data_IF_173853679416
#
_entry.id   IF_173853679416
#
_cell.length_a   1.000
_cell.length_b   1.000
_cell.length_c   1.000
_cell.angle_alpha   90.00
_cell.angle_beta   90.00
_cell.angle_gamma   90.00
#
_symmetry.space_group_name_H-M   'P 1'
#
loop_
_entity.id
_entity.type
_entity.pdbx_description
1 polymer ?
#
# COMPACT_ATOMS: atom_id res chain seq x y z
N UNK A 1 -44.34 -19.35 7.01
CA UNK A 1 -43.08 -18.71 6.80
C UNK A 1 -43.35 -17.54 7.83
N UNK A 2 -42.54 -17.34 9.36
CA UNK A 2 -42.96 -16.13 9.84
C UNK A 2 -42.38 -14.54 9.34
N UNK A 3 -42.82 -14.04 10.12
CA UNK A 3 -42.10 -12.72 9.52
C UNK A 3 -40.69 -12.40 9.98
N UNK A 4 -40.32 -13.01 10.91
CA UNK A 4 -39.24 -13.25 11.78
C UNK A 4 -37.89 -14.11 11.05
N UNK A 5 -37.95 -15.11 10.41
CA UNK A 5 -37.39 -15.93 9.14
C UNK A 5 -37.07 -15.38 8.48
N UNK A 6 -37.95 -14.17 7.47
CA UNK A 6 -37.82 -13.48 6.32
C UNK A 6 -36.89 -12.85 6.74
N UNK A 7 -37.09 -11.94 7.73
CA UNK A 7 -36.29 -10.38 8.13
C UNK A 7 -34.71 -11.18 8.51
N UNK A 8 -34.50 -12.21 9.54
CA UNK A 8 -33.23 -12.79 9.20
C UNK A 8 -32.23 -13.55 8.38
N UNK A 9 -33.13 -13.89 7.42
CA UNK A 9 -32.92 -14.56 6.06
C UNK A 9 -32.33 -13.16 5.08
N UNK A 10 -33.22 -11.74 5.19
CA UNK A 10 -32.35 -10.82 4.55
C UNK A 10 -31.18 -10.02 5.25
N UNK A 11 -31.21 -10.36 6.67
CA UNK A 11 -29.80 -9.68 7.43
C UNK A 11 -28.73 -10.62 6.56
N UNK A 12 -28.87 -11.78 6.86
CA UNK A 12 -28.11 -13.08 6.38
C UNK A 12 -27.45 -12.55 4.81
N UNK A 13 -28.34 -12.26 4.19
CA UNK A 13 -28.31 -11.69 3.00
C UNK A 13 -27.20 -10.70 2.34
N UNK A 14 -27.99 -9.60 3.12
CA UNK A 14 -26.77 -8.52 3.60
C UNK A 14 -25.53 -8.53 4.11
N UNK A 15 -25.58 -9.51 5.06
CA UNK A 15 -23.89 -9.28 5.41
C UNK A 15 -23.29 -10.00 4.25
N UNK A 16 -23.53 -11.55 3.82
CA UNK A 16 -23.04 -12.14 2.78
C UNK A 16 -22.52 -11.41 1.53
N UNK A 17 -23.56 -10.24 1.08
CA UNK A 17 -23.00 -9.07 0.05
C UNK A 17 -22.24 -8.10 0.73
N UNK A 18 -21.81 -7.65 2.07
CA UNK A 18 -21.16 -6.86 2.62
C UNK A 18 -19.44 -7.45 2.64
N UNK A 19 -19.84 -8.17 3.48
CA UNK A 19 -18.47 -8.92 3.86
C UNK A 19 -17.76 -10.09 3.26
N UNK A 20 -18.74 -10.60 2.18
CA UNK A 20 -18.46 -11.55 1.38
C UNK A 20 -18.59 -13.50 2.24
N UNK A 21 -17.82 -14.21 1.83
CA UNK A 21 -17.85 -15.44 2.13
C UNK A 21 -16.49 -15.65 3.02
N UNK A 22 -16.97 -15.75 4.31
CA UNK A 22 -15.24 -15.66 5.27
C UNK A 22 -14.09 -17.24 4.83
N UNK A 23 -14.92 -18.71 4.47
CA UNK A 23 -14.02 -19.06 3.95
C UNK A 23 -12.68 -19.31 2.64
N UNK A 24 -13.40 -17.77 1.68
CA UNK A 24 -12.87 -17.42 0.52
C UNK A 24 -11.64 -16.56 1.14
N UNK A 25 -11.42 -16.29 2.15
CA UNK A 25 -10.64 -15.10 2.85
C UNK A 25 -9.52 -16.13 3.15
N UNK A 26 -9.88 -17.53 3.65
CA UNK A 26 -8.86 -18.48 4.00
C UNK A 26 -7.87 -18.81 2.83
N UNK A 27 -8.92 -18.98 1.67
CA UNK A 27 -8.18 -19.94 0.46
C UNK A 27 -7.22 -18.83 -0.22
N UNK A 28 -7.62 -17.63 -0.56
CA UNK A 28 -6.94 -16.30 -0.88
C UNK A 28 -6.13 -16.16 -0.19
N UNK A 29 -5.86 -16.32 0.84
CA UNK A 29 -4.43 -16.29 1.56
C UNK A 29 -3.59 -17.36 1.20
N UNK A 30 -4.44 -18.44 1.49
CA UNK A 30 -3.42 -19.79 1.05
C UNK A 30 -2.75 -19.76 -0.26
N UNK A 31 -3.40 -19.43 -1.47
CA UNK A 31 -2.83 -19.33 -2.20
C UNK A 31 -1.83 -18.29 -2.72
N UNK A 32 -2.49 -17.03 -2.35
CA UNK A 32 -1.45 -16.17 -1.98
C UNK A 32 0.10 -16.42 -1.51
N UNK A 33 -0.14 -16.87 -0.66
CA UNK A 33 1.34 -17.82 0.27
C UNK A 33 1.80 -18.85 -0.56
N UNK A 34 1.44 -19.78 -1.25
CA UNK A 34 1.86 -20.38 -2.38
C UNK A 34 2.82 -20.03 -3.46
N UNK A 35 1.90 -19.01 -4.06
CA UNK A 35 2.23 -18.13 -4.94
C UNK A 35 3.48 -17.61 -4.66
N UNK A 36 3.53 -16.71 -3.51
CA UNK A 36 4.87 -15.88 -3.56
C UNK A 36 5.91 -16.77 -2.94
N UNK A 37 5.93 -18.34 -2.39
CA UNK A 37 6.83 -19.05 -1.95
C UNK A 37 7.29 -19.77 -3.14
N UNK A 38 6.53 -20.57 -3.88
CA UNK A 38 6.72 -21.03 -5.48
C UNK A 38 7.01 -20.57 -6.79
N UNK A 39 6.47 -19.49 -6.89
CA UNK A 39 6.66 -18.86 -8.18
C UNK A 39 7.69 -17.53 -7.98
N UNK A 40 7.33 -16.82 -7.02
CA UNK A 40 8.44 -15.58 -6.74
C UNK A 40 9.46 -15.92 -5.60
N UNK A 41 9.58 -17.35 -5.09
CA UNK A 41 10.87 -17.32 -4.48
C UNK A 41 10.80 -17.12 -2.68
N UNK A 42 9.85 -16.34 -2.47
CA UNK A 42 9.93 -15.67 -1.31
C UNK A 42 10.07 -16.54 0.05
N UNK A 43 10.99 -16.31 0.72
CA UNK A 43 10.97 -17.12 2.24
C UNK A 43 10.29 -16.74 3.44
N UNK A 44 9.67 -17.83 3.82
CA UNK A 44 8.50 -16.89 4.85
C UNK A 44 9.27 -16.44 5.99
N UNK A 45 10.14 -16.35 6.09
CA UNK A 45 10.86 -15.41 7.26
C UNK A 45 10.91 -13.64 6.69
N UNK A 46 10.73 -13.48 5.38
CA UNK A 46 10.63 -12.79 4.69
C UNK A 46 9.42 -11.58 4.36
N UNK A 47 8.53 -12.53 4.94
CA UNK A 47 7.03 -11.98 4.36
C UNK A 47 7.07 -11.64 6.23
N UNK A 48 5.70 -10.45 6.89
CA UNK A 48 5.79 -10.17 8.15
C UNK A 48 4.27 -10.35 7.94
N UNK A 49 3.07 -10.85 7.59
CA UNK A 49 1.89 -11.05 7.81
C UNK A 49 1.02 -11.24 5.78
N UNK A 50 0.49 -12.10 5.95
CA UNK A 50 -0.83 -12.49 4.78
C UNK A 50 -2.33 -12.28 5.28
N UNK A 51 -3.18 -11.68 4.97
CA UNK A 51 -4.14 -11.31 5.33
C UNK A 51 -5.39 -11.06 3.98
N UNK A 52 -6.20 -12.48 4.01
CA UNK A 52 -7.14 -12.44 3.07
C UNK A 52 -8.64 -11.41 3.80
N UNK A 53 -8.84 -10.68 2.64
CA UNK A 53 -10.02 -9.58 2.67
C UNK A 53 -10.68 -9.91 1.35
N UNK A 54 -12.04 -9.03 1.70
CA UNK A 54 -13.08 -8.80 0.73
C UNK A 54 -13.67 -8.03 0.48
N UNK A 55 -13.72 -7.20 -0.68
CA UNK A 55 -14.56 -5.82 -1.33
C UNK A 55 -15.53 -5.89 -2.71
N UNK A 56 -16.45 -5.27 -2.15
CA UNK A 56 -17.69 -5.50 -3.13
C UNK A 56 -17.24 -3.91 -4.19
N UNK A 57 -16.01 -3.44 -3.43
CA UNK A 57 -15.64 -2.07 -4.22
C UNK A 57 -14.95 -2.29 -5.85
N UNK A 58 -15.18 -1.70 -7.16
CA UNK A 58 -14.64 -2.17 -7.70
C UNK A 58 -14.76 -3.06 -8.78
N UNK A 59 -15.27 -4.15 -8.41
CA UNK A 59 -15.38 -5.66 -8.75
C UNK A 59 -13.96 -6.42 -8.34
N UNK A 60 -13.43 -5.90 -7.15
CA UNK A 60 -11.96 -6.92 -6.70
C UNK A 60 -12.59 -7.50 -6.47
N UNK A 61 -13.33 -7.65 -5.13
CA UNK A 61 -13.96 -9.52 -4.81
C UNK A 61 -13.07 -9.62 -3.81
N UNK A 62 -12.16 -11.00 -3.78
CA UNK A 62 -11.64 -11.29 -2.79
C UNK A 62 -10.46 -10.98 -3.03
N UNK A 63 -8.98 -10.54 -2.29
CA UNK A 63 -7.77 -10.08 -2.07
C UNK A 63 -7.46 -10.09 -1.23
N UNK A 64 -5.51 -10.72 -1.06
CA UNK A 64 -4.59 -10.82 -0.02
C UNK A 64 -3.77 -9.55 0.04
N UNK A 65 -3.87 -8.94 1.26
CA UNK A 65 -2.92 -7.86 1.32
C UNK A 65 -1.61 -8.77 2.08
N UNK A 66 -0.48 -8.23 1.43
CA UNK A 66 1.20 -9.08 2.29
C UNK A 66 2.00 -8.11 2.57
N UNK A 67 2.49 -7.58 3.34
CA UNK A 67 3.32 -6.79 3.79
C UNK A 67 4.79 -7.53 4.07
N UNK A 68 5.67 -6.68 3.70
CA UNK A 68 7.19 -7.53 3.39
C UNK A 68 7.77 -7.08 4.86
N UNK A 69 8.75 -8.01 6.10
CA UNK A 69 9.74 -7.44 6.74
C UNK A 69 10.58 -6.04 6.56
N UNK A 70 10.95 -5.71 4.91
CA UNK A 70 11.95 -5.34 5.09
C UNK A 70 11.53 -3.78 4.00
N UNK A 71 10.07 -4.24 4.17
CA UNK A 71 9.21 -2.88 3.78
C UNK A 71 7.70 -2.85 4.46
N UNK A 72 8.22 -3.08 6.16
CA UNK A 72 6.49 -3.09 6.86
C UNK A 72 5.66 -1.85 6.40
N UNK A 73 5.88 -0.70 6.15
CA UNK A 73 5.13 0.37 5.63
C UNK A 73 4.03 0.37 4.37
N UNK A 74 4.47 -0.88 3.33
CA UNK A 74 3.33 -1.02 2.62
C UNK A 74 2.90 -2.20 2.57
N UNK A 75 1.73 -2.16 2.03
CA UNK A 75 0.58 -2.88 1.51
C UNK A 75 0.37 -3.52 0.32
N UNK A 76 0.94 -4.45 0.20
CA UNK A 76 0.78 -4.84 -1.43
C UNK A 76 -0.28 -5.94 -1.00
N UNK A 77 -1.52 -5.29 -2.79
CA UNK A 77 -2.61 -6.27 -2.96
C UNK A 77 -2.41 -7.52 -3.76
N UNK A 78 -2.65 -8.84 -3.85
CA UNK A 78 -2.73 -9.72 -4.47
C UNK A 78 -4.64 -10.47 -4.95
N UNK A 79 -4.63 -10.44 -6.15
CA UNK A 79 -6.21 -10.59 -6.70
C UNK A 79 -6.15 -11.32 -7.78
N UNK A 80 -7.09 -12.57 -8.10
CA UNK A 80 -7.59 -13.00 -9.02
C UNK A 80 -7.48 -12.21 -10.70
N UNK A 81 -6.36 -12.49 -11.36
CA UNK A 81 -6.52 -12.31 -12.89
C UNK A 81 -7.82 -13.12 -13.38
N UNK A 82 -8.15 -12.63 -14.61
CA UNK A 82 -9.45 -13.30 -15.36
C UNK A 82 -9.14 -14.80 -15.41
N UNK A 83 -8.20 -15.35 -15.26
CA UNK A 83 -7.35 -16.92 -15.69
C UNK A 83 -7.65 -17.73 -14.47
N UNK A 84 -8.19 -16.89 -13.11
CA UNK A 84 -8.11 -17.35 -11.91
C UNK A 84 -6.81 -17.71 -11.22
N UNK A 85 -5.44 -16.76 -11.67
CA UNK A 85 -4.58 -16.59 -11.14
C UNK A 85 -4.41 -15.69 -10.32
N UNK A 86 -3.27 -15.94 -9.33
CA UNK A 86 -2.53 -14.81 -8.58
C UNK A 86 -1.80 -13.82 -9.49
N UNK A 87 -2.48 -12.42 -9.33
CA UNK A 87 -1.30 -11.42 -9.50
C UNK A 87 -1.44 -10.35 -8.83
N UNK A 88 -0.27 -9.63 -8.39
CA UNK A 88 0.04 -8.08 -7.92
C UNK A 88 -0.70 -7.07 -7.90
N UNK A 89 -1.94 -6.54 -7.93
CA UNK A 89 -2.18 -5.28 -7.78
C UNK A 89 -1.76 -4.29 -7.70
N UNK A 90 -1.32 -3.28 -8.87
CA UNK A 90 -0.08 -2.49 -9.17
C UNK A 90 -0.39 -1.08 -8.75
N UNK A 91 -1.30 -1.29 -7.21
CA UNK A 91 -1.37 0.13 -6.96
C UNK A 91 -0.55 0.80 -6.08
N UNK A 92 0.65 0.05 -5.37
CA UNK A 92 1.53 0.46 -4.96
C UNK A 92 3.09 0.44 -5.22
N UNK A 93 4.16 1.05 -4.95
CA UNK A 93 5.53 1.81 -5.82
C UNK A 93 6.94 1.16 -4.67
N UNK A 94 6.23 -0.40 -4.67
CA UNK A 94 8.14 -0.61 -3.47
C UNK A 94 8.47 -1.73 -4.35
N UNK A 95 9.52 -2.17 -3.30
CA UNK A 95 10.75 -3.14 -3.63
C UNK A 95 10.03 -4.16 -4.45
N UNK A 96 8.85 -4.93 -3.67
CA UNK A 96 8.03 -5.63 -4.06
C UNK A 96 7.04 -5.92 -5.06
N UNK A 97 7.25 -4.67 -6.04
CA UNK A 97 6.43 -4.19 -6.67
C UNK A 97 6.34 -5.09 -8.19
N UNK A 98 5.55 -6.06 -8.84
CA UNK A 98 6.52 -6.95 -9.90
C UNK A 98 6.29 -6.25 -10.97
N UNK A 99 5.63 -5.35 -10.86
CA UNK A 99 5.97 -3.85 -12.90
C UNK A 99 7.12 -3.82 -12.56
N UNK A 100 8.28 -3.61 -11.71
CA UNK A 100 9.35 -2.89 -11.41
C UNK A 100 10.48 -4.12 -11.35
N UNK A 101 10.49 -5.39 -11.44
CA UNK A 101 11.36 -6.21 -11.36
C UNK A 101 12.39 -5.81 -12.12
N UNK A 102 12.02 -5.29 -13.23
CA UNK A 102 13.20 -4.85 -14.46
C UNK A 102 13.24 -3.51 -15.07
N UNK A 103 13.42 -2.93 -13.68
CA UNK A 103 13.66 -2.12 -13.61
C UNK A 103 14.90 -1.54 -12.62
N UNK A 104 16.17 -1.49 -13.15
CA UNK A 104 17.19 -1.00 -12.24
C UNK A 104 17.04 0.74 -11.55
N UNK A 105 16.03 0.30 -10.20
CA UNK A 105 15.98 1.50 -9.72
C UNK A 105 16.86 1.54 -8.49
N UNK A 106 17.13 3.04 -8.19
CA UNK A 106 18.27 3.36 -6.78
C UNK A 106 17.34 3.42 -5.50
N UNK A 107 17.16 1.77 -5.10
CA UNK A 107 16.71 1.98 -4.05
C UNK A 107 17.15 2.47 -3.02
N UNK A 108 18.23 2.78 -2.17
CA UNK A 108 18.96 3.42 -1.71
C UNK A 108 18.50 5.08 -1.49
N UNK A 109 17.87 5.45 -2.82
CA UNK A 109 17.24 6.71 -2.69
C UNK A 109 16.01 6.69 -2.62
N UNK A 110 15.10 5.50 -2.35
CA UNK A 110 13.93 4.99 -2.00
C UNK A 110 14.38 5.28 -0.46
N UNK A 111 14.76 4.12 0.27
CA UNK A 111 15.06 3.93 1.60
C UNK A 111 15.30 5.31 2.18
N UNK A 112 16.36 6.32 1.73
CA UNK A 112 16.79 7.35 2.52
C UNK A 112 15.16 8.57 2.38
N UNK A 113 14.59 8.45 1.79
CA UNK A 113 13.14 9.02 1.63
C UNK A 113 12.32 8.76 2.57
N UNK A 114 12.03 7.49 2.56
CA UNK A 114 11.14 6.99 3.58
C UNK A 114 11.15 7.26 4.90
N UNK A 115 13.13 6.90 5.08
CA UNK A 115 13.94 7.33 6.61
C UNK A 115 13.52 8.91 7.06
N UNK A 116 13.54 9.65 5.90
CA UNK A 116 13.85 11.36 6.04
C UNK A 116 12.25 11.23 6.50
N UNK A 117 11.44 10.56 5.58
CA UNK A 117 9.70 10.87 6.37
C UNK A 117 9.41 10.75 7.88
N UNK A 118 9.82 9.65 7.61
CA UNK A 118 9.34 9.13 9.39
C UNK A 118 10.15 9.89 10.56
N UNK A 119 11.54 10.16 10.42
CA UNK A 119 12.13 11.10 11.42
C UNK A 119 11.76 12.87 10.93
N UNK A 120 11.84 13.04 10.06
CA UNK A 120 10.47 14.34 10.30
C UNK A 120 9.34 14.00 10.93
N UNK A 121 8.48 13.22 10.41
CA UNK A 121 7.14 13.23 11.25
C UNK A 121 6.95 12.70 12.74
N UNK A 122 8.04 11.55 13.11
CA UNK A 122 8.52 11.57 14.60
C UNK A 122 8.72 13.05 15.63
N UNK A 123 9.63 13.62 14.97
CA UNK A 123 10.08 14.91 15.09
C UNK A 123 8.79 15.81 15.92
N UNK A 124 8.20 15.87 15.18
CA UNK A 124 6.24 16.34 15.10
C UNK A 124 5.52 15.59 15.89
N UNK A 125 6.16 14.82 17.11
CA UNK A 125 5.52 13.84 17.72
C UNK A 125 4.35 12.56 17.40
N UNK A 126 4.37 12.88 15.42
CA UNK A 126 3.63 11.57 15.09
C UNK A 126 4.02 10.04 14.61
N UNK A 127 2.90 9.43 14.76
CA UNK A 127 3.70 8.05 14.86
C UNK A 127 3.39 7.34 13.55
N UNK A 128 3.83 6.66 12.72
CA UNK A 128 2.89 5.67 11.62
C UNK A 128 1.95 4.66 12.21
N UNK A 129 1.34 4.68 11.41
CA UNK A 129 -0.18 3.57 11.49
C UNK A 129 -0.93 4.33 12.18
N UNK A 130 -0.71 5.09 13.57
CA UNK A 130 -2.03 5.73 14.25
C UNK A 130 -2.04 7.04 13.11
N UNK A 131 -1.21 7.86 13.00
CA UNK A 131 -1.26 9.76 12.82
C UNK A 131 -1.28 9.63 11.69
N UNK A 132 -0.49 8.72 10.63
CA UNK A 132 -0.37 8.74 9.21
C UNK A 132 -0.05 7.46 8.52
N UNK A 133 -0.21 6.99 7.56
CA UNK A 133 0.19 6.29 6.44
C UNK A 133 1.32 6.88 5.10
N UNK A 134 2.10 6.09 4.43
CA UNK A 134 3.06 6.40 3.38
C UNK A 134 1.94 6.09 2.13
N UNK A 135 1.49 6.18 1.17
CA UNK A 135 0.79 5.89 0.19
C UNK A 135 1.48 5.55 -1.23
N UNK A 136 2.31 6.31 -1.37
CA UNK A 136 2.65 6.29 -2.89
C UNK A 136 4.28 7.09 -2.82
N UNK A 137 4.88 6.22 -3.18
CA UNK A 137 6.44 6.45 -3.95
C UNK A 137 6.60 6.56 -4.81
N UNK A 138 7.01 7.65 -5.83
CA UNK A 138 7.77 7.82 -7.31
C UNK A 138 8.69 7.86 -6.98
N UNK A 139 9.24 7.53 -8.32
CA UNK A 139 10.73 7.74 -8.78
C UNK A 139 10.50 8.96 -9.93
N UNK A 140 11.23 10.08 -9.42
CA UNK A 140 10.87 10.93 -10.32
C UNK A 140 11.85 11.32 -11.56
N UNK A 141 11.77 10.90 -12.88
CA UNK A 141 12.96 11.32 -13.55
C UNK A 141 13.27 13.14 -13.69
N UNK A 142 14.20 13.37 -13.28
CA UNK A 142 14.26 14.89 -13.01
C UNK A 142 15.00 15.14 -14.15
N UNK A 143 14.47 15.77 -15.23
CA UNK A 143 15.71 16.17 -16.41
C UNK A 143 16.99 15.95 -15.87
N UNK A 144 17.84 15.25 -16.52
CA UNK A 144 19.24 15.77 -16.97
C UNK A 144 20.38 15.54 -15.49
N UNK A 145 20.35 14.25 -14.96
CA UNK A 145 21.44 13.96 -14.34
C UNK A 145 20.98 13.54 -12.74
N UNK A 146 19.63 13.43 -11.99
CA UNK A 146 19.18 13.79 -10.80
C UNK A 146 18.18 12.37 -10.49
N UNK A 147 18.52 11.18 -10.44
CA UNK A 147 17.04 10.83 -10.07
C UNK A 147 16.57 11.21 -8.72
N UNK A 148 15.30 11.45 -8.77
CA UNK A 148 14.58 11.90 -7.83
C UNK A 148 13.64 10.74 -7.27
N UNK A 149 13.64 11.34 -6.07
CA UNK A 149 12.11 10.19 -5.20
C UNK A 149 11.27 11.64 -4.73
N UNK A 150 9.50 10.85 -5.02
CA UNK A 150 8.95 11.40 -4.17
C UNK A 150 7.64 10.72 -3.58
N UNK A 151 7.45 10.96 -2.49
CA UNK A 151 6.38 10.32 -1.17
C UNK A 151 5.26 10.98 -1.28
N UNK A 152 3.77 10.51 -1.42
CA UNK A 152 3.04 10.94 -0.72
C UNK A 152 2.55 10.36 0.83
N UNK A 153 2.22 11.32 1.21
CA UNK A 153 2.14 10.75 3.36
C UNK A 153 0.45 11.25 3.07
N UNK A 154 -0.91 10.53 3.55
CA UNK A 154 -1.83 10.43 4.23
C UNK A 154 -2.00 10.56 5.73
N UNK A 155 -2.82 11.91 6.44
CA UNK A 155 -2.54 11.46 7.83
C UNK A 155 -4.07 11.49 7.92
N UNK A 156 -4.31 10.73 9.38
CA UNK A 156 -5.61 10.00 9.72
C UNK A 156 -6.88 11.20 10.36
N UNK A 157 -6.35 12.30 10.40
CA UNK A 157 -7.27 13.11 11.42
C UNK A 157 -7.05 13.92 11.08
N UNK A 158 -6.66 14.32 9.62
CA UNK A 158 -6.46 15.85 8.82
C UNK A 158 -7.29 15.53 7.26
N UNK A 159 -8.34 15.28 6.90
CA UNK A 159 -8.60 14.75 5.48
C UNK A 159 -8.27 15.62 4.79
N UNK A 160 -7.80 16.70 5.04
CA UNK A 160 -7.95 17.89 3.84
C UNK A 160 -6.13 18.40 3.23
N UNK A 161 -5.20 17.21 4.06
CA UNK A 161 -3.98 18.13 4.00
C UNK A 161 -3.37 16.85 3.26
N UNK A 162 -3.26 16.38 2.40
CA UNK A 162 -1.92 15.36 1.35
C UNK A 162 -0.87 16.39 1.57
N UNK A 163 -0.11 15.67 2.25
CA UNK A 163 1.91 16.51 1.95
C UNK A 163 2.34 15.48 1.13
N UNK A 164 3.40 16.15 -0.05
CA UNK A 164 4.14 15.64 -0.62
C UNK A 164 5.48 15.44 0.20
N UNK A 165 6.17 14.53 0.13
CA UNK A 165 7.56 14.73 0.44
C UNK A 165 8.66 14.63 -0.69
N UNK A 166 9.67 15.38 -0.89
CA UNK A 166 10.97 15.50 -2.07
C UNK A 166 12.24 15.15 -0.73
N UNK A 167 13.03 14.51 -1.81
CA UNK A 167 14.24 14.98 -1.40
C UNK A 167 14.95 15.59 -2.21
N UNK A 168 15.68 16.34 -1.74
CA UNK A 168 16.89 17.48 -2.17
C UNK A 168 18.28 16.58 -2.50
N UNK A 169 19.05 17.87 -3.30
CA UNK A 169 20.31 17.29 -3.10
C UNK A 169 21.38 17.02 -2.27
N UNK A 170 21.11 17.20 -1.36
CA UNK A 170 21.76 16.89 -0.12
C UNK A 170 21.13 15.39 0.95
N UNK A 171 20.32 14.72 0.44
CA UNK A 171 19.55 13.50 0.71
C UNK A 171 18.80 13.55 1.76
N UNK A 172 18.00 14.73 2.28
CA UNK A 172 17.37 15.49 2.90
C UNK A 172 15.53 15.40 2.52
N UNK A 173 15.14 14.74 3.39
CA UNK A 173 13.57 14.68 3.06
C UNK A 173 12.90 15.87 3.21
N UNK A 174 12.03 17.07 2.70
CA UNK A 174 11.49 18.16 2.66
C UNK A 174 10.07 17.94 2.38
N UNK A 175 8.99 18.49 3.17
CA UNK A 175 7.51 18.62 2.92
C UNK A 175 7.61 19.80 1.68
N UNK A 176 6.81 19.44 1.06
CA UNK A 176 5.98 20.54 0.10
C UNK A 176 4.64 20.05 -0.17
N UNK A 177 4.08 21.60 -0.40
CA UNK A 177 2.48 21.59 -0.77
C UNK A 177 2.59 22.46 -1.74
N UNK A 178 1.56 21.80 -2.98
CA UNK A 178 1.61 22.39 -4.21
C UNK A 178 -0.16 22.87 -4.52
N UNK A 179 -0.32 24.33 -4.65
CA UNK A 179 -1.76 24.79 -4.55
C UNK A 179 -1.81 25.60 -6.09
N UNK A 180 -2.48 25.20 -7.15
CA UNK A 180 -2.52 26.49 -8.09
C UNK A 180 -1.36 26.27 -8.75
N UNK A 181 -0.66 25.52 -8.76
CA UNK A 181 0.71 25.10 -10.05
C UNK A 181 2.01 26.00 -8.81
N UNK A 182 1.60 26.71 -8.01
CA UNK A 182 2.49 27.49 -7.26
C UNK A 182 3.14 26.25 -5.83
N UNK A 183 4.37 26.00 -6.07
CA UNK A 183 4.72 25.03 -4.69
C UNK A 183 5.51 25.53 -3.62
N UNK A 184 5.36 25.66 -2.67
CA UNK A 184 5.75 26.22 -1.26
C UNK A 184 6.48 25.26 -0.78
N UNK A 185 7.94 25.42 -0.41
CA UNK A 185 9.05 24.30 0.30
C UNK A 185 8.69 24.46 1.90
N UNK A 186 8.82 23.82 3.03
CA UNK A 186 8.35 23.94 4.25
C UNK A 186 10.05 23.48 4.83
N UNK A 187 10.86 24.62 4.48
CA UNK A 187 11.93 24.14 5.35
C UNK A 187 12.07 24.20 6.73
N UNK A 188 12.19 23.96 7.86
CA UNK A 188 13.07 24.07 8.41
C UNK A 188 14.30 24.29 8.80
#
# INVERSE_FOLDING_TARGET
MSLSAVGLFSIFLAMYFIFGNPLYYKVIKKETNEYLHTIKGYKQKEIQSITGKYTSLYNIGYYAEVVYKDEPYFTYSYTYDNNKKIIQDNGILGRHTESFEHLNLNWSLFDQLIQGIHTNLQERGLSEKKDYSIRHVHFIDIDDDKNGAEAYVDFKKDEKSDYSYRMNNEGKAYQYSCSNGKCIFKEK
#
